data_IF_769741037485
#
_entry.id   IF_769741037485
#
_cell.length_a   1.000
_cell.length_b   1.000
_cell.length_c   1.000
_cell.angle_alpha   90.00
_cell.angle_beta   90.00
_cell.angle_gamma   90.00
#
_symmetry.space_group_name_H-M   'P 1'
#
loop_
_entity.id
_entity.type
_entity.pdbx_description
1 polymer ?
#
# COMPACT_ATOMS: atom_id res chain seq x y z
N UNK A 1 -8.18 -27.65 9.11
CA UNK A 1 -7.23 -26.81 9.30
C UNK A 1 -7.70 -25.21 8.44
N UNK A 2 -8.14 -24.31 9.40
CA UNK A 2 -8.32 -22.80 8.88
C UNK A 2 -6.86 -22.12 7.83
N UNK A 3 -7.39 -22.34 6.65
CA UNK A 3 -6.61 -21.31 5.71
C UNK A 3 -6.47 -19.79 6.46
N UNK A 4 -4.95 -19.48 6.63
CA UNK A 4 -4.65 -18.03 7.29
C UNK A 4 -5.31 -17.08 6.32
N UNK A 5 -6.15 -16.36 7.27
CA UNK A 5 -6.65 -14.83 6.30
C UNK A 5 -5.86 -13.83 7.09
N UNK A 6 -5.78 -13.08 5.95
CA UNK A 6 -4.92 -11.80 6.40
C UNK A 6 -5.71 -10.49 6.16
N UNK A 7 -5.97 -9.65 7.05
CA UNK A 7 -6.40 -8.64 6.49
C UNK A 7 -5.59 -6.95 6.69
N UNK A 8 -5.49 -6.61 5.89
CA UNK A 8 -4.38 -5.18 5.80
C UNK A 8 -5.24 -4.27 4.79
N UNK A 9 -4.88 -3.07 4.87
CA UNK A 9 -5.06 -1.78 4.51
C UNK A 9 -3.12 -1.64 3.66
N UNK A 10 -3.50 -0.76 2.79
CA UNK A 10 -2.34 -0.06 1.86
C UNK A 10 -2.48 1.37 1.26
N UNK A 11 -1.39 1.52 1.18
CA UNK A 11 -1.16 3.20 0.48
C UNK A 11 -0.10 2.54 -1.03
N UNK A 12 -0.89 2.66 -2.33
CA UNK A 12 0.24 2.74 -3.00
C UNK A 12 0.45 3.98 -4.08
N UNK A 13 1.86 3.68 -4.44
CA UNK A 13 2.49 5.05 -5.35
C UNK A 13 2.46 4.44 -5.96
N UNK A 14 2.21 4.46 -7.57
CA UNK A 14 2.90 3.73 -8.63
C UNK A 14 4.02 4.53 -9.35
N UNK A 15 4.69 4.03 -10.36
CA UNK A 15 5.65 5.19 -11.04
C UNK A 15 5.78 3.97 -12.86
N UNK A 16 6.60 4.66 -13.08
CA UNK A 16 7.00 4.86 -14.44
C UNK A 16 7.07 3.30 -14.99
N UNK A 17 7.71 2.63 -14.29
CA UNK A 17 7.99 1.12 -14.43
C UNK A 17 7.15 0.15 -13.54
N UNK A 18 6.08 0.74 -13.43
CA UNK A 18 4.92 -0.10 -12.57
C UNK A 18 3.87 -0.76 -14.22
N UNK A 19 3.72 -1.81 -13.77
CA UNK A 19 3.21 -3.02 -14.84
C UNK A 19 2.10 -2.26 -15.48
N UNK A 20 0.92 -1.34 -14.85
CA UNK A 20 -0.48 -0.26 -15.12
C UNK A 20 0.17 1.29 -14.52
N UNK A 21 0.94 1.93 -14.78
CA UNK A 21 0.94 3.16 -14.46
C UNK A 21 0.43 4.26 -14.51
N UNK A 22 -0.86 4.07 -14.36
CA UNK A 22 -2.24 4.70 -14.35
C UNK A 22 -2.67 4.65 -13.15
N UNK A 23 -2.75 5.82 -11.66
CA UNK A 23 -3.25 5.88 -11.09
C UNK A 23 -5.06 6.20 -11.26
N UNK A 24 -5.98 4.97 -10.13
CA UNK A 24 -6.93 4.57 -9.93
C UNK A 24 -7.84 5.89 -9.60
N UNK A 25 -6.81 6.53 -9.12
CA UNK A 25 -7.27 8.17 -7.95
C UNK A 25 -7.75 9.15 -9.26
N UNK A 26 -6.64 9.67 -9.89
CA UNK A 26 -7.01 10.40 -11.06
C UNK A 26 -7.15 9.89 -12.35
N UNK A 27 -7.01 8.37 -12.35
CA UNK A 27 -7.41 8.51 -14.50
C UNK A 27 -6.01 8.26 -14.82
N UNK A 28 -5.25 9.43 -14.46
CA UNK A 28 -3.92 9.81 -15.53
C UNK A 28 -3.03 8.75 -15.02
N UNK A 29 -1.87 8.71 -16.03
CA UNK A 29 -0.89 8.13 -16.39
C UNK A 29 0.19 8.59 -15.46
N UNK A 30 0.82 8.28 -14.61
CA UNK A 30 2.17 8.35 -13.71
C UNK A 30 3.56 8.31 -14.51
N UNK A 31 3.99 9.48 -13.95
CA UNK A 31 5.20 10.00 -14.85
C UNK A 31 6.40 9.98 -13.78
N UNK A 32 6.36 9.75 -12.59
CA UNK A 32 7.10 9.42 -11.43
C UNK A 32 8.36 8.49 -11.68
N UNK A 33 9.41 8.82 -11.25
CA UNK A 33 10.42 7.39 -10.91
C UNK A 33 9.91 6.72 -9.58
N UNK A 34 10.98 5.40 -9.86
CA UNK A 34 10.62 4.85 -8.93
C UNK A 34 11.15 5.37 -7.45
N UNK A 35 12.60 6.23 -7.81
CA UNK A 35 13.09 6.70 -6.13
C UNK A 35 12.05 7.87 -5.63
N UNK A 36 11.59 8.96 -6.68
CA UNK A 36 10.72 9.51 -6.59
C UNK A 36 9.55 8.93 -5.81
N UNK A 37 8.79 7.98 -5.99
CA UNK A 37 7.66 7.11 -5.47
C UNK A 37 7.43 6.97 -4.15
N UNK A 38 8.99 6.04 -4.29
CA UNK A 38 9.86 5.86 -2.68
C UNK A 38 9.58 6.81 -1.72
N UNK A 39 10.62 7.77 -2.10
CA UNK A 39 10.49 9.07 -1.39
C UNK A 39 9.26 9.80 -0.99
N UNK A 40 8.50 9.72 -1.56
CA UNK A 40 6.84 10.40 -1.38
C UNK A 40 6.27 9.70 -0.48
N UNK A 41 5.73 8.04 -0.61
CA UNK A 41 5.73 7.39 0.43
C UNK A 41 6.44 7.23 1.49
N UNK A 42 7.69 7.53 1.86
CA UNK A 42 8.54 7.42 2.97
C UNK A 42 7.45 8.94 3.48
N UNK A 43 7.56 9.99 3.04
CA UNK A 43 7.01 11.16 3.43
C UNK A 43 5.74 10.96 3.80
N UNK A 44 4.90 9.86 3.55
CA UNK A 44 3.37 9.80 3.83
C UNK A 44 4.25 9.00 5.03
N UNK A 45 4.44 8.19 4.98
CA UNK A 45 4.93 6.96 6.57
C UNK A 45 5.02 7.87 7.37
N UNK A 46 5.79 8.91 7.17
CA UNK A 46 7.37 9.79 8.30
C UNK A 46 5.39 10.35 9.07
N UNK A 47 4.73 11.27 7.87
CA UNK A 47 2.92 11.60 8.82
C UNK A 47 2.41 11.16 9.15
N UNK A 48 2.43 9.53 9.49
CA UNK A 48 1.38 8.51 9.75
C UNK A 48 2.14 8.63 11.12
N UNK A 49 3.46 8.22 11.27
CA UNK A 49 4.34 7.82 12.76
C UNK A 49 4.32 9.46 13.43
N UNK A 50 4.33 10.40 12.31
CA UNK A 50 4.06 11.43 13.75
C UNK A 50 2.93 12.03 14.16
N UNK A 51 1.44 10.85 13.70
CA UNK A 51 0.40 11.67 14.36
C UNK A 51 -0.42 12.60 13.60
N UNK A 52 0.61 13.22 12.58
CA UNK A 52 0.08 14.27 11.88
C UNK A 52 -1.37 13.98 11.02
N UNK A 53 -1.89 12.68 10.63
CA UNK A 53 -2.60 12.28 9.94
C UNK A 53 -2.43 10.59 10.06
N UNK A 54 -3.80 10.50 9.85
CA UNK A 54 -4.20 8.77 9.93
C UNK A 54 -3.86 8.01 8.60
N UNK A 55 -3.53 6.80 8.40
CA UNK A 55 -3.34 5.95 7.49
C UNK A 55 -4.31 5.78 6.61
N UNK A 56 -5.14 5.99 6.95
CA UNK A 56 -6.34 6.34 5.73
C UNK A 56 -7.12 7.14 4.95
N UNK A 57 -6.93 8.46 5.52
CA UNK A 57 -6.38 9.53 5.41
C UNK A 57 -5.40 9.56 3.93
N UNK A 58 -4.38 9.25 4.34
CA UNK A 58 -2.88 9.50 3.59
C UNK A 58 -3.51 8.30 2.06
N UNK A 59 -4.05 7.11 2.66
CA UNK A 59 -4.63 6.38 1.29
C UNK A 59 -5.96 6.77 0.74
N UNK A 60 -6.43 7.70 1.43
CA UNK A 60 -7.61 8.24 0.60
C UNK A 60 -7.11 9.47 -0.67
N UNK A 61 -6.48 10.35 -0.07
CA UNK A 61 -5.65 11.20 -0.48
C UNK A 61 -4.88 11.15 -1.81
N UNK A 62 -4.04 9.46 -1.63
CA UNK A 62 -2.59 9.49 -2.12
C UNK A 62 -2.90 7.99 -3.10
N UNK A 63 -3.56 7.25 -2.75
CA UNK A 63 -2.86 5.80 -3.00
C UNK A 63 -3.83 5.46 -4.54
N UNK A 64 -2.96 5.42 -5.39
CA UNK A 64 -3.22 4.97 -6.92
C UNK A 64 -3.34 3.74 -7.09
N UNK A 65 -4.07 2.94 -5.89
CA UNK A 65 -4.44 2.00 -6.16
C UNK A 65 -6.67 2.35 -5.89
N UNK A 66 -7.51 1.44 -6.29
CA UNK A 66 -8.69 1.84 -6.31
C UNK A 66 -9.23 1.89 -4.42
N UNK A 67 -8.83 0.74 -3.88
CA UNK A 67 -8.71 0.80 -2.46
C UNK A 67 -8.69 2.10 -2.07
N UNK A 68 -8.11 3.19 -2.31
CA UNK A 68 -8.26 4.52 -1.62
C UNK A 68 -9.48 4.89 -1.89
N UNK A 69 -10.67 4.39 -2.06
CA UNK A 69 -12.16 4.60 -1.52
C UNK A 69 -12.33 4.05 -0.55
N UNK A 70 -12.07 3.05 0.32
CA UNK A 70 -11.94 2.73 1.40
C UNK A 70 -10.86 2.46 2.59
N UNK A 71 -10.07 3.93 2.32
CA UNK A 71 -9.32 4.32 3.21
C UNK A 71 -8.08 3.28 3.31
N UNK A 72 -7.50 2.73 1.94
CA UNK A 72 -6.49 1.52 2.16
C UNK A 72 -7.32 0.43 2.05
N UNK A 73 -8.18 0.00 2.70
CA UNK A 73 -8.82 -1.57 3.00
C UNK A 73 -8.96 -2.35 1.85
N UNK A 74 -8.44 -3.19 1.81
CA UNK A 74 -8.26 -4.18 0.77
C UNK A 74 -9.48 -5.51 1.42
N UNK A 75 -9.48 -5.52 2.73
CA UNK A 75 -10.60 -6.58 2.69
C UNK A 75 -9.90 -8.43 3.66
N UNK A 76 -9.99 -9.05 3.67
CA UNK A 76 -9.57 -10.29 3.85
C UNK A 76 -9.18 -10.86 2.75
N UNK A 77 -8.08 -11.86 2.39
CA UNK A 77 -7.12 -12.31 1.68
C UNK A 77 -6.78 -13.07 2.32
N UNK A 78 -5.92 -14.40 1.54
CA UNK A 78 -5.83 -15.51 1.74
C UNK A 78 -4.68 -15.80 1.14
N UNK A 79 -3.91 -16.96 1.26
CA UNK A 79 -2.65 -17.32 0.84
C UNK A 79 -2.40 -17.18 -1.05
N UNK A 80 -1.31 -16.68 -1.75
CA UNK A 80 -1.50 -16.62 -2.93
C UNK A 80 -2.49 -15.80 -4.25
N UNK A 81 -3.18 -14.81 -3.18
CA UNK A 81 -3.90 -13.47 -3.02
C UNK A 81 -3.06 -12.64 -3.68
N UNK A 82 -2.59 -12.14 -3.12
CA UNK A 82 -1.47 -10.97 -2.91
C UNK A 82 -0.27 -11.18 -3.68
N UNK A 83 0.54 -10.23 -4.28
CA UNK A 83 1.83 -10.58 -4.86
C UNK A 83 2.84 -10.83 -3.88
N UNK A 84 3.93 -12.10 -3.94
CA UNK A 84 4.59 -12.43 -2.70
C UNK A 84 5.23 -11.62 -1.86
N UNK A 85 5.79 -10.43 -2.35
CA UNK A 85 6.58 -9.45 -1.78
C UNK A 85 5.52 -8.34 -0.09
N UNK A 86 4.38 -8.55 -1.55
CA UNK A 86 3.22 -8.11 -0.29
C UNK A 86 2.52 -8.84 0.70
N UNK A 87 2.49 -10.27 0.34
CA UNK A 87 2.19 -10.85 1.57
C UNK A 87 3.29 -11.93 2.49
N UNK A 88 4.36 -11.78 2.09
CA UNK A 88 5.77 -11.94 3.03
C UNK A 88 5.85 -10.80 3.93
N UNK A 89 5.51 -9.43 3.79
CA UNK A 89 5.47 -8.30 4.82
C UNK A 89 4.06 -8.06 5.22
N UNK A 90 3.29 -8.38 4.86
CA UNK A 90 1.95 -8.36 5.60
C UNK A 90 2.20 -9.74 6.73
N UNK A 91 2.57 -10.95 6.16
CA UNK A 91 2.77 -11.95 7.37
C UNK A 91 3.96 -11.71 8.10
N UNK A 92 5.08 -10.72 8.10
CA UNK A 92 5.68 -10.51 8.73
C UNK A 92 5.43 -9.33 9.78
N UNK A 93 4.10 -8.55 9.73
CA UNK A 93 3.67 -7.80 10.39
C UNK A 93 3.09 -8.21 11.69
N UNK A 94 3.05 -7.75 12.97
CA UNK A 94 2.19 -7.69 13.95
C UNK A 94 0.94 -7.07 13.52
N UNK A 95 -0.12 -7.47 14.37
CA UNK A 95 -1.59 -6.36 14.24
C UNK A 95 -1.38 -5.41 14.58
N UNK A 96 -2.43 -4.65 13.68
CA UNK A 96 -2.26 -3.13 13.91
C UNK A 96 0.05 -2.04 13.51
N UNK A 97 0.55 -3.10 13.43
CA UNK A 97 1.91 -2.83 12.70
C UNK A 97 1.93 -2.37 11.09
N UNK A 98 2.69 -1.22 10.94
CA UNK A 98 2.88 -0.65 9.73
C UNK A 98 4.19 -1.20 9.05
N UNK A 99 4.31 -1.65 7.57
CA UNK A 99 5.27 -2.16 7.29
C UNK A 99 6.45 -0.95 6.96
N UNK A 100 7.53 -1.62 6.69
CA UNK A 100 8.45 -0.22 5.67
C UNK A 100 7.86 -0.21 4.07
N UNK A 101 8.11 0.30 2.81
CA UNK A 101 8.65 0.40 2.33
C UNK A 101 8.55 -0.86 0.84
N UNK A 102 7.69 -1.73 0.34
CA UNK A 102 7.25 -2.68 -0.19
C UNK A 102 7.20 -2.41 -1.89
N UNK A 103 8.13 -3.07 -2.31
CA UNK A 103 7.79 -2.96 -3.37
C UNK A 103 7.66 -4.02 -4.13
N UNK A 104 6.35 -3.94 -5.32
CA UNK A 104 5.75 -4.79 -6.41
C UNK A 104 5.91 -4.80 -7.80
N UNK A 105 5.54 -5.22 -8.68
CA UNK A 105 5.54 -4.97 -9.97
C UNK A 105 4.11 -3.90 -10.36
N UNK A 106 3.52 -3.96 -8.98
CA UNK A 106 2.27 -2.55 -9.44
C UNK A 106 3.05 -1.19 -8.20
N UNK A 107 4.10 -1.09 -8.56
CA UNK A 107 4.47 0.07 -7.87
C UNK A 107 5.23 0.08 -6.08
N UNK A 108 5.42 0.92 -5.31
CA UNK A 108 5.92 1.16 -3.72
C UNK A 108 4.62 1.08 -3.17
N UNK A 109 4.54 0.30 -1.87
CA UNK A 109 3.68 -0.48 -1.28
C UNK A 109 3.72 0.30 0.21
N UNK A 110 2.94 0.89 1.16
CA UNK A 110 2.93 1.07 2.55
C UNK A 110 1.81 0.24 3.08
N UNK A 111 2.37 -0.77 4.33
CA UNK A 111 0.76 -1.86 4.28
C UNK A 111 0.55 -1.86 5.60
N UNK A 112 -0.57 -1.65 6.38
CA UNK A 112 -0.79 -1.99 7.50
C UNK A 112 -1.41 -2.75 8.11
N UNK A 113 -1.14 -3.88 8.77
CA UNK A 113 -1.51 -5.29 9.47
C UNK A 113 -3.67 -4.59 10.11
N UNK A 114 -4.18 -5.40 9.54
CA UNK A 114 -5.54 -4.99 10.62
C UNK A 114 -5.68 -6.13 11.52
N UNK A 115 -5.41 -7.63 10.59
CA UNK A 115 -5.68 -8.74 11.08
C UNK A 115 -4.73 -10.02 11.02
#
# INVERSE_FOLDING_TARGET
MTTPCWQASHLLIKHSGSRNPVSRRTGMPTTLSYDEAAAELQQWRQSIEDGKMTFEDAARQRSDCGSYVRGGDLGVFGPGEMMKPFEDATKGLEVGQMSGLVATDSGVHLIKRIA
#
